data_IF_825056745208
#
_entry.id   IF_825056745208
#
_cell.length_a   1.000
_cell.length_b   1.000
_cell.length_c   1.000
_cell.angle_alpha   90.00
_cell.angle_beta   90.00
_cell.angle_gamma   90.00
#
_symmetry.space_group_name_H-M   'P 1'
#
loop_
_entity.id
_entity.type
_entity.pdbx_description
1 polymer ?
#
# COMPACT_ATOMS: atom_id res chain seq x y z
N UNK A 1 5.90 -14.11 -34.21
CA UNK A 1 6.78 -13.35 -33.57
C UNK A 1 5.82 -12.26 -32.31
N UNK A 2 4.69 -11.75 -33.02
CA UNK A 2 4.06 -10.60 -32.27
C UNK A 2 3.32 -11.58 -31.21
N UNK A 3 2.84 -13.02 -31.57
CA UNK A 3 1.93 -14.23 -30.27
C UNK A 3 3.00 -14.30 -29.10
N UNK A 4 4.19 -14.41 -29.23
CA UNK A 4 5.11 -15.20 -27.62
C UNK A 4 5.43 -13.64 -27.22
N UNK A 5 5.42 -12.39 -27.41
CA UNK A 5 5.48 -11.18 -26.90
C UNK A 5 4.25 -10.99 -25.74
N UNK A 6 2.97 -11.50 -26.49
CA UNK A 6 1.70 -10.94 -25.90
C UNK A 6 1.29 -12.05 -24.89
N UNK A 7 1.79 -13.59 -25.00
CA UNK A 7 1.17 -14.84 -24.18
C UNK A 7 1.98 -14.63 -22.84
N UNK A 8 3.65 -13.95 -22.77
CA UNK A 8 4.12 -13.64 -21.65
C UNK A 8 4.38 -12.53 -21.07
N UNK A 9 3.36 -11.30 -21.97
CA UNK A 9 2.83 -10.07 -21.25
C UNK A 9 1.74 -10.49 -20.22
N UNK A 10 0.79 -11.49 -20.90
CA UNK A 10 -0.21 -11.57 -20.20
C UNK A 10 0.09 -13.12 -19.05
N UNK A 11 0.95 -13.83 -18.90
CA UNK A 11 1.46 -14.69 -18.39
C UNK A 11 1.96 -13.46 -16.86
N UNK A 12 2.57 -12.37 -16.81
CA UNK A 12 3.59 -11.43 -16.66
C UNK A 12 2.16 -10.90 -15.54
N UNK A 13 0.96 -10.06 -16.26
CA UNK A 13 0.02 -9.75 -15.73
C UNK A 13 -0.78 -10.68 -14.85
N UNK A 14 -1.09 -11.93 -15.59
CA UNK A 14 -1.97 -12.92 -14.32
C UNK A 14 -0.91 -13.46 -13.09
N UNK A 15 0.47 -13.58 -13.28
CA UNK A 15 0.99 -14.21 -12.39
C UNK A 15 1.02 -12.77 -10.83
N UNK A 16 1.48 -11.79 -11.65
CA UNK A 16 1.27 -10.68 -10.47
C UNK A 16 0.13 -10.34 -9.60
N UNK A 17 -1.30 -10.43 -10.23
CA UNK A 17 -2.51 -10.36 -9.63
C UNK A 17 -2.13 -11.85 -8.57
N UNK A 18 -1.83 -12.70 -9.00
CA UNK A 18 -1.72 -13.86 -8.03
C UNK A 18 -0.77 -13.99 -7.22
N UNK A 19 0.02 -13.10 -6.86
CA UNK A 19 0.89 -12.60 -5.64
C UNK A 19 0.13 -11.41 -5.14
N UNK A 20 -0.42 -10.91 -5.46
CA UNK A 20 -1.17 -9.89 -4.73
C UNK A 20 -2.24 -10.49 -3.57
N UNK A 21 -2.92 -11.82 -4.73
CA UNK A 21 -3.86 -12.63 -3.49
C UNK A 21 -3.19 -13.42 -2.44
N UNK A 22 -1.92 -14.02 -2.53
CA UNK A 22 -1.27 -14.66 -1.78
C UNK A 22 -0.83 -13.73 -0.71
N UNK A 23 -0.37 -12.49 -0.77
CA UNK A 23 -0.38 -11.44 0.18
C UNK A 23 -1.66 -11.50 0.71
N UNK A 24 -2.65 -10.82 0.28
CA UNK A 24 -4.33 -10.51 0.67
C UNK A 24 -4.45 -11.79 2.35
N UNK A 25 -4.19 -13.31 1.42
CA UNK A 25 -4.58 -14.47 2.20
C UNK A 25 -3.48 -14.29 3.65
N UNK A 26 -2.09 -13.89 3.53
CA UNK A 26 -1.42 -13.81 4.48
C UNK A 26 -1.68 -12.86 5.06
N UNK A 27 -2.11 -11.88 5.09
CA UNK A 27 -2.95 -10.62 5.27
C UNK A 27 -3.82 -11.19 6.35
N UNK A 28 -4.45 -11.69 6.11
CA UNK A 28 -6.25 -12.14 6.59
C UNK A 28 -5.61 -13.55 7.44
N UNK A 29 -4.33 -14.02 8.37
CA UNK A 29 -4.40 -15.55 8.53
C UNK A 29 -5.07 -15.78 9.47
N UNK A 30 -5.34 -15.13 10.34
CA UNK A 30 -6.39 -15.20 11.43
C UNK A 30 -7.75 -15.67 11.23
N UNK A 31 -8.51 -15.14 10.35
CA UNK A 31 -9.82 -15.93 9.12
C UNK A 31 -9.49 -17.15 8.70
N UNK A 32 -8.11 -17.44 8.02
CA UNK A 32 -7.61 -18.50 7.23
C UNK A 32 -7.68 -19.57 8.18
N UNK A 33 -7.11 -19.38 9.69
CA UNK A 33 -6.75 -20.45 10.83
C UNK A 33 -7.92 -20.69 11.23
N UNK A 34 -8.99 -20.09 11.30
CA UNK A 34 -10.54 -19.67 12.10
C UNK A 34 -11.42 -20.84 11.00
N UNK A 35 -11.18 -20.62 9.56
CA UNK A 35 -12.05 -21.20 8.83
C UNK A 35 -11.30 -22.75 8.73
N UNK A 36 -9.73 -23.37 8.16
CA UNK A 36 -9.38 -24.20 8.47
C UNK A 36 -10.15 -25.37 9.67
N UNK A 37 -10.04 -24.53 11.02
CA UNK A 37 -10.57 -25.07 12.23
C UNK A 37 -11.74 -25.11 12.17
N UNK A 38 -12.55 -24.85 11.70
CA UNK A 38 -14.21 -25.27 11.68
C UNK A 38 -14.60 -26.13 10.35
N UNK A 39 -13.43 -26.75 9.97
CA UNK A 39 -13.44 -27.56 8.89
C UNK A 39 -13.93 -29.04 9.82
N UNK A 40 -14.73 -30.11 9.19
CA UNK A 40 -15.24 -31.22 9.75
C UNK A 40 -14.22 -32.55 10.09
N UNK A 41 -12.66 -32.32 9.51
CA UNK A 41 -11.52 -32.52 9.50
C UNK A 41 -10.61 -31.77 9.65
N UNK A 42 -9.55 -31.08 10.44
CA UNK A 42 -9.03 -30.40 10.32
C UNK A 42 -7.23 -30.87 10.00
N UNK A 43 -7.41 -31.64 10.19
CA UNK A 43 -5.96 -32.49 9.54
C UNK A 43 -6.12 -32.73 8.52
N UNK A 44 -7.18 -32.65 7.65
CA UNK A 44 -7.36 -33.57 6.47
C UNK A 44 -7.04 -32.51 5.51
N UNK A 45 -6.45 -33.44 4.70
CA UNK A 45 -5.52 -32.63 3.16
C UNK A 45 -6.73 -31.84 2.46
N UNK A 46 -6.54 -30.85 1.72
CA UNK A 46 -7.07 -29.47 0.96
C UNK A 46 -7.05 -30.22 -0.32
N UNK A 47 -7.56 -30.65 -1.18
CA UNK A 47 -7.82 -30.39 -2.33
C UNK A 47 -8.11 -28.94 -3.30
N UNK A 48 -8.10 -28.87 -4.60
CA UNK A 48 -8.77 -27.54 -5.04
C UNK A 48 -10.22 -27.18 -4.91
N UNK A 49 -10.96 -28.04 -4.76
CA UNK A 49 -12.37 -27.73 -4.99
C UNK A 49 -12.46 -27.35 -2.79
N UNK A 50 -12.18 -28.01 -2.14
CA UNK A 50 -11.74 -27.31 -0.59
C UNK A 50 -10.92 -26.16 -0.58
N UNK A 51 -9.64 -25.91 -1.20
CA UNK A 51 -9.41 -24.43 -1.59
C UNK A 51 -9.95 -23.61 -1.66
N UNK A 52 -10.89 -23.49 -3.21
CA UNK A 52 -11.51 -23.06 -3.32
C UNK A 52 -12.58 -22.55 -2.19
N UNK A 53 -13.46 -23.23 -1.34
CA UNK A 53 -14.05 -22.98 -0.67
C UNK A 53 -13.72 -22.75 0.50
N UNK A 54 -12.61 -22.48 0.84
CA UNK A 54 -11.52 -21.83 1.46
C UNK A 54 -11.57 -20.57 1.42
N UNK A 55 -11.04 -19.81 0.44
CA UNK A 55 -10.96 -18.61 0.16
C UNK A 55 -12.21 -18.44 -0.41
N UNK A 56 -13.95 -18.66 -0.71
CA UNK A 56 -14.34 -17.93 -0.59
C UNK A 56 -15.23 -17.38 0.40
N UNK A 57 -14.45 -18.35 2.09
CA UNK A 57 -15.14 -18.28 2.87
C UNK A 57 -14.58 -17.02 4.00
N UNK A 58 -12.93 -17.29 3.64
CA UNK A 58 -12.37 -15.84 3.98
C UNK A 58 -12.31 -14.70 3.46
N UNK A 59 -13.00 -14.50 2.37
CA UNK A 59 -13.72 -13.32 1.61
C UNK A 59 -13.05 -12.48 1.13
N UNK A 60 -11.87 -13.49 -0.05
CA UNK A 60 -10.87 -13.29 -0.52
C UNK A 60 -11.52 -13.61 -2.23
N UNK A 61 -11.65 -11.96 -2.71
CA UNK A 61 -12.20 -12.70 -4.18
C UNK A 61 -11.00 -12.82 -5.09
N UNK A 62 -11.31 -13.47 -5.54
CA UNK A 62 -10.28 -14.29 -6.65
C UNK A 62 -11.21 -15.07 -8.16
N UNK A 63 -10.87 -14.97 -9.03
CA UNK A 63 -11.57 -16.05 -10.85
C UNK A 63 -10.80 -17.22 -10.12
N UNK A 64 -11.93 -18.14 -11.18
CA UNK A 64 -11.40 -19.62 -10.72
C UNK A 64 -10.11 -19.88 -11.55
N UNK A 65 -9.67 -19.23 -12.28
CA UNK A 65 -8.26 -19.30 -12.81
C UNK A 65 -7.06 -18.79 -11.97
N UNK A 66 -7.46 -17.72 -10.99
CA UNK A 66 -6.54 -17.75 -10.04
C UNK A 66 -6.08 -18.27 -9.30
N UNK A 67 -7.62 -18.80 -8.61
CA UNK A 67 -7.60 -20.37 -7.19
C UNK A 67 -6.83 -21.10 -8.10
N UNK A 68 -6.76 -21.97 -9.17
CA UNK A 68 -6.01 -22.73 -9.86
C UNK A 68 -4.73 -22.52 -9.43
N UNK A 69 -4.62 -21.30 -10.31
CA UNK A 69 -2.71 -20.83 -10.23
C UNK A 69 -2.66 -20.78 -8.87
N UNK A 70 -3.14 -20.10 -7.99
CA UNK A 70 -2.39 -19.88 -6.77
C UNK A 70 -2.29 -21.55 -6.31
N UNK A 71 -2.91 -22.68 -6.63
CA UNK A 71 -3.11 -23.97 -5.86
C UNK A 71 -1.57 -24.56 -6.44
N UNK A 72 -1.92 -24.28 -7.67
CA UNK A 72 -0.59 -25.14 -8.47
C UNK A 72 0.73 -24.14 -8.39
N UNK A 73 0.87 -22.92 -7.34
CA UNK A 73 2.08 -22.58 -6.83
C UNK A 73 2.10 -23.01 -5.57
N UNK A 74 1.45 -23.50 -4.57
CA UNK A 74 1.14 -23.92 -3.58
C UNK A 74 1.91 -25.12 -3.95
N UNK A 75 1.27 -26.12 -4.37
CA UNK A 75 2.15 -27.48 -4.85
C UNK A 75 2.39 -27.63 -6.17
N UNK A 76 3.34 -27.27 -6.33
CA UNK A 76 4.72 -27.41 -6.99
C UNK A 76 5.04 -28.88 -8.01
N UNK A 77 5.05 -30.19 -6.93
CA UNK A 77 4.97 -31.00 -6.64
C UNK A 77 3.80 -31.71 -7.21
N UNK A 78 2.81 -31.18 -7.74
CA UNK A 78 1.30 -31.95 -8.33
C UNK A 78 0.60 -32.87 -7.36
N UNK A 79 0.55 -33.15 -6.35
CA UNK A 79 0.36 -34.13 -4.99
C UNK A 79 -1.43 -33.73 -5.37
N UNK A 80 -1.71 -32.73 -5.75
CA UNK A 80 -3.47 -32.26 -5.72
C UNK A 80 -4.27 -31.98 -4.75
N UNK A 81 -3.21 -32.45 -3.38
CA UNK A 81 -3.46 -31.65 -2.09
C UNK A 81 -2.83 -31.05 -1.40
N UNK A 82 -3.27 -29.99 -0.51
CA UNK A 82 -2.35 -29.38 0.68
C UNK A 82 -2.72 -29.66 1.79
N UNK A 83 -1.32 -29.74 2.85
CA UNK A 83 -1.90 -29.91 3.84
C UNK A 83 -2.65 -28.82 4.74
N UNK A 84 -3.46 -29.12 5.33
CA UNK A 84 -4.38 -28.07 5.86
C UNK A 84 -3.87 -26.92 6.78
N UNK A 85 -3.26 -27.42 8.02
CA UNK A 85 -2.13 -26.92 8.63
C UNK A 85 -1.17 -26.23 8.57
N UNK A 86 -0.75 -27.18 7.14
CA UNK A 86 0.66 -25.89 6.39
C UNK A 86 0.19 -25.12 5.72
N UNK A 87 -0.87 -24.82 5.32
CA UNK A 87 -1.08 -23.83 3.87
C UNK A 87 -0.60 -22.62 4.05
N UNK A 88 -0.41 -22.15 5.39
CA UNK A 88 0.21 -20.94 5.51
C UNK A 88 1.89 -21.11 5.49
N UNK A 89 2.17 -21.48 5.87
CA UNK A 89 3.38 -22.28 5.40
C UNK A 89 4.01 -22.40 4.15
N UNK A 90 2.59 -23.52 3.10
CA UNK A 90 2.89 -22.95 1.53
C UNK A 90 2.69 -22.37 0.98
N UNK A 91 1.77 -21.02 1.31
CA UNK A 91 1.77 -19.60 1.00
C UNK A 91 2.88 -18.94 0.52
N UNK A 92 3.65 -18.94 1.72
CA UNK A 92 4.82 -18.61 1.94
C UNK A 92 5.98 -19.41 1.39
N UNK A 93 6.39 -20.55 1.36
CA UNK A 93 7.08 -21.41 0.24
C UNK A 93 6.77 -21.53 -0.88
N UNK A 94 5.44 -20.95 -1.20
CA UNK A 94 5.40 -21.33 -2.88
C UNK A 94 6.41 -20.26 -3.90
N UNK A 95 6.55 -19.38 -3.34
CA UNK A 95 7.71 -18.52 -3.94
C UNK A 95 7.34 -17.25 -4.20
N UNK A 96 5.92 -16.92 -4.50
CA UNK A 96 4.77 -15.98 -4.61
C UNK A 96 5.20 -14.51 -4.26
N UNK A 97 5.31 -15.06 -2.91
CA UNK A 97 6.24 -13.72 -1.93
C UNK A 97 7.32 -13.09 -2.70
N UNK A 98 8.55 -14.00 -2.88
CA UNK A 98 9.61 -13.87 -2.95
C UNK A 98 9.96 -13.47 -3.68
N UNK A 99 9.12 -13.44 -5.34
CA UNK A 99 9.43 -13.16 -6.54
C UNK A 99 8.27 -11.95 -6.50
N UNK A 100 7.36 -11.62 -5.86
CA UNK A 100 7.09 -9.70 -5.83
C UNK A 100 7.93 -9.31 -5.07
N UNK A 101 8.49 -9.29 -3.77
CA UNK A 101 9.52 -8.87 -4.01
C UNK A 101 10.83 -8.32 -4.69
N UNK A 102 11.39 -9.41 -5.15
CA UNK A 102 12.39 -9.46 -6.03
C UNK A 102 12.56 -8.02 -7.48
N UNK A 103 10.63 -8.65 -7.64
CA UNK A 103 10.27 -7.66 -8.95
C UNK A 103 10.16 -6.55 -8.38
N UNK A 104 9.75 -6.18 -7.07
CA UNK A 104 9.50 -4.80 -7.07
C UNK A 104 10.72 -4.01 -6.60
N UNK A 105 11.81 -4.99 -6.02
CA UNK A 105 13.07 -4.44 -5.28
C UNK A 105 13.77 -4.07 -7.24
N UNK A 106 13.70 -4.58 -7.57
CA UNK A 106 14.57 -4.84 -9.37
C UNK A 106 13.50 -3.72 -9.87
N UNK A 107 12.51 -3.20 -9.62
CA UNK A 107 11.76 -2.18 -10.52
C UNK A 107 12.28 -0.71 -9.65
N UNK A 108 11.87 -0.73 -8.59
CA UNK A 108 12.82 0.65 -7.66
C UNK A 108 14.57 0.46 -8.33
N UNK A 109 14.83 -0.39 -7.99
CA UNK A 109 16.16 -0.18 -8.18
C UNK A 109 16.65 0.36 -9.98
N UNK A 110 15.62 0.13 -11.17
CA UNK A 110 15.48 0.23 -11.95
C UNK A 110 15.35 2.15 -11.99
N UNK A 111 14.00 2.18 -11.43
CA UNK A 111 13.68 3.34 -11.21
C UNK A 111 14.35 4.69 -10.41
N UNK A 112 15.62 4.24 -9.88
CA UNK A 112 16.47 4.71 -8.81
C UNK A 112 17.49 5.12 -10.15
N UNK A 113 17.81 4.03 -11.17
CA UNK A 113 19.10 4.46 -11.48
C UNK A 113 18.42 5.44 -12.76
N UNK A 114 17.27 5.11 -13.22
CA UNK A 114 16.98 6.19 -14.07
C UNK A 114 16.79 7.91 -13.66
N UNK A 115 16.63 7.51 -12.22
CA UNK A 115 16.16 9.16 -11.66
C UNK A 115 17.70 9.33 -11.79
N UNK A 116 18.85 8.57 -11.30
CA UNK A 116 20.12 9.27 -11.09
C UNK A 116 20.74 9.51 -12.47
N UNK A 117 19.97 8.65 -13.79
CA UNK A 117 20.97 8.87 -14.62
C UNK A 117 20.30 10.20 -15.42
N UNK A 118 19.01 10.63 -14.99
CA UNK A 118 18.29 12.29 -15.74
C UNK A 118 18.55 13.11 -14.57
N UNK A 119 19.32 12.67 -13.17
CA UNK A 119 19.58 13.84 -12.23
C UNK A 119 21.05 14.23 -13.41
N UNK A 120 21.97 13.10 -13.72
CA UNK A 120 23.21 13.63 -14.45
C UNK A 120 22.78 14.23 -15.80
N UNK A 121 22.10 14.23 -16.48
CA UNK A 121 21.37 15.01 -17.58
C UNK A 121 21.14 16.72 -17.22
N UNK A 122 20.27 17.05 -15.92
CA UNK A 122 20.15 17.96 -15.33
C UNK A 122 21.72 18.74 -15.03
N UNK A 123 22.79 17.93 -14.39
CA UNK A 123 24.18 18.41 -13.88
C UNK A 123 24.79 18.78 -15.58
N UNK A 124 24.29 17.88 -16.94
CA UNK A 124 25.00 18.88 -17.87
C UNK A 124 24.78 19.86 -18.63
N UNK A 125 23.16 19.77 -18.14
CA UNK A 125 22.34 21.31 -19.17
C UNK A 125 22.32 22.19 -18.32
N UNK A 126 21.97 22.14 -16.82
CA UNK A 126 21.74 23.10 -15.88
C UNK A 126 22.77 23.33 -15.11
N UNK A 127 23.84 22.68 -14.51
CA UNK A 127 25.13 22.32 -14.04
C UNK A 127 24.97 21.98 -12.38
N UNK A 128 26.26 21.62 -11.63
CA UNK A 128 26.03 21.41 -10.62
C UNK A 128 25.41 21.80 -9.40
N UNK A 129 24.61 22.89 -9.22
CA UNK A 129 23.48 23.71 -8.15
C UNK A 129 22.26 22.55 -8.50
N UNK A 130 22.15 22.71 -9.97
CA UNK A 130 20.70 22.83 -9.94
C UNK A 130 20.38 21.26 -10.02
N UNK A 131 21.70 19.83 -10.48
CA UNK A 131 21.75 18.78 -10.15
C UNK A 131 21.44 18.41 -8.27
N UNK A 132 21.94 19.13 -7.68
CA UNK A 132 22.49 18.88 -6.21
C UNK A 132 21.43 19.24 -5.97
N UNK A 133 20.34 19.99 -5.99
CA UNK A 133 19.02 21.03 -5.47
C UNK A 133 18.01 19.52 -5.85
N UNK A 134 18.27 19.51 -7.24
CA UNK A 134 17.25 17.81 -7.98
C UNK A 134 17.70 16.29 -6.82
N UNK A 135 18.58 16.05 -6.07
CA UNK A 135 18.56 14.88 -5.84
C UNK A 135 18.33 15.03 -4.48
N UNK A 136 18.69 16.78 -3.73
CA UNK A 136 18.60 16.93 -2.46
C UNK A 136 16.59 16.88 -2.12
N UNK A 137 15.88 17.53 -3.14
CA UNK A 137 14.51 17.25 -3.36
C UNK A 137 13.63 15.78 -3.70
N UNK A 138 14.46 15.04 -4.22
CA UNK A 138 14.03 13.96 -4.57
C UNK A 138 14.27 13.35 -3.46
N UNK A 139 15.61 13.40 -2.14
CA UNK A 139 16.10 12.57 -1.08
C UNK A 139 14.29 13.38 -0.35
N UNK A 140 14.30 14.76 0.21
CA UNK A 140 13.40 14.81 1.16
C UNK A 140 11.41 14.44 0.56
N UNK A 141 11.37 14.65 -0.70
CA UNK A 141 10.12 13.95 -1.18
C UNK A 141 9.91 12.53 -0.84
N UNK A 142 10.84 11.70 -1.21
CA UNK A 142 10.70 10.47 -0.63
C UNK A 142 10.81 10.04 0.47
N UNK A 143 11.27 10.80 1.10
CA UNK A 143 11.32 10.23 2.95
C UNK A 143 9.95 10.59 3.04
N UNK A 144 9.72 11.72 2.76
CA UNK A 144 8.34 12.23 3.48
C UNK A 144 7.27 11.54 2.59
N UNK A 145 7.22 10.93 1.73
CA UNK A 145 6.44 9.92 0.66
C UNK A 145 6.20 8.25 1.32
N UNK A 146 7.14 8.44 2.67
CA UNK A 146 6.69 7.07 2.98
C UNK A 146 5.39 7.00 3.84
N UNK A 147 5.48 8.28 4.48
CA UNK A 147 4.09 8.64 5.33
C UNK A 147 2.84 8.13 4.52
N UNK A 148 2.87 8.85 3.27
CA UNK A 148 1.60 8.22 2.41
C UNK A 148 1.49 7.00 2.46
N UNK A 149 2.68 5.86 1.91
CA UNK A 149 1.99 4.88 1.83
C UNK A 149 1.35 3.83 2.72
N UNK A 150 1.56 4.52 4.10
CA UNK A 150 0.78 3.59 5.28
C UNK A 150 -0.66 4.15 5.40
N UNK A 151 -0.88 5.45 5.10
CA UNK A 151 -2.29 5.64 4.97
C UNK A 151 -3.03 5.53 3.69
N UNK A 152 -2.32 4.89 2.34
CA UNK A 152 -2.72 4.26 1.10
C UNK A 152 -2.99 2.68 1.80
N UNK A 153 -2.16 1.68 2.59
CA UNK A 153 -2.67 0.89 3.32
C UNK A 153 -3.54 0.55 3.98
N UNK A 154 -4.05 1.95 4.45
CA UNK A 154 -4.89 2.03 5.51
C UNK A 154 -6.23 2.32 4.82
N UNK A 155 -6.43 2.82 3.62
CA UNK A 155 -7.26 3.50 2.73
C UNK A 155 -8.15 2.15 2.12
N UNK A 156 -6.93 1.42 1.65
CA UNK A 156 -7.09 -0.05 0.76
C UNK A 156 -7.60 -0.94 1.68
N UNK A 157 -7.42 -1.33 3.08
CA UNK A 157 -8.20 -2.13 4.39
C UNK A 157 -9.56 -1.32 4.64
N UNK A 158 -9.75 0.21 4.99
CA UNK A 158 -11.04 0.64 5.28
C UNK A 158 -12.04 0.35 3.97
N UNK A 159 -11.40 0.51 2.82
CA UNK A 159 -12.59 0.19 1.34
C UNK A 159 -12.48 -1.37 1.15
N UNK A 160 -11.56 -2.73 2.04
CA UNK A 160 -11.83 -3.55 1.34
C UNK A 160 -11.32 -3.47 -0.11
N UNK A 161 -10.31 -3.16 -0.33
CA UNK A 161 -9.96 -3.02 -2.10
C UNK A 161 -9.99 -4.05 -2.08
N UNK A 162 -10.63 -4.73 -3.65
CA UNK A 162 -10.10 -5.94 -3.43
C UNK A 162 -8.66 -6.41 -4.41
N UNK A 163 -8.17 -7.96 -4.26
CA UNK A 163 -6.68 -7.48 -4.50
C UNK A 163 -6.23 -7.31 -6.19
N UNK A 164 -7.32 -7.32 -6.87
CA UNK A 164 -7.18 -7.62 -8.09
C UNK A 164 -6.90 -5.52 -8.60
N UNK A 165 -7.51 -4.63 -7.73
CA UNK A 165 -7.52 -3.16 -7.65
C UNK A 165 -7.01 -2.70 -6.95
N UNK A 166 -5.90 -2.94 -6.34
CA UNK A 166 -4.75 -2.11 -5.75
C UNK A 166 -4.15 -2.00 -6.82
N UNK A 167 -3.57 -2.67 -7.60
CA UNK A 167 -2.87 -1.89 -8.71
C UNK A 167 -3.37 -0.55 -9.47
N UNK A 168 -4.85 -1.10 -10.26
CA UNK A 168 -5.04 0.05 -10.95
C UNK A 168 -5.73 1.35 -9.78
N UNK A 169 -5.57 1.35 -8.50
CA UNK A 169 -5.86 2.16 -8.07
C UNK A 169 -4.72 3.14 -7.57
N UNK A 170 -3.30 2.16 -7.02
CA UNK A 170 -1.86 3.22 -7.17
C UNK A 170 -1.81 3.57 -8.43
N UNK A 171 -1.77 3.24 -9.93
CA UNK A 171 -1.75 3.63 -10.63
C UNK A 171 -2.38 4.93 -10.74
N UNK A 172 -3.77 5.02 -10.65
CA UNK A 172 -4.76 6.11 -11.29
C UNK A 172 -4.26 7.34 -9.94
N UNK A 173 -4.07 6.78 -8.51
CA UNK A 173 -3.57 8.04 -7.47
C UNK A 173 -2.66 8.36 -7.74
N UNK A 174 -1.56 7.29 -8.12
CA UNK A 174 0.12 7.89 -8.44
C UNK A 174 -0.24 9.10 -9.41
N UNK A 175 -1.01 8.93 -10.70
CA UNK A 175 -0.90 9.97 -11.64
C UNK A 175 -2.07 10.87 -10.84
N UNK A 176 -2.69 11.04 -10.50
CA UNK A 176 -3.69 12.14 -9.64
C UNK A 176 -2.97 12.79 -8.91
N UNK A 177 -2.07 12.38 -8.25
CA UNK A 177 -1.04 12.81 -7.34
C UNK A 177 0.22 14.06 -7.83
N UNK A 178 0.58 12.77 -9.06
CA UNK A 178 1.46 14.14 -9.85
C UNK A 178 0.81 14.96 -10.57
N UNK A 179 -0.51 15.18 -10.65
CA UNK A 179 -1.29 16.19 -11.53
C UNK A 179 -1.19 17.40 -10.30
N UNK A 180 -1.73 16.84 -8.83
CA UNK A 180 -2.25 17.74 -7.89
C UNK A 180 -0.26 18.39 -7.05
N UNK A 181 0.08 17.84 -7.47
CA UNK A 181 1.58 18.20 -6.49
C UNK A 181 1.79 19.16 -7.78
N UNK A 182 1.45 19.02 -9.52
CA UNK A 182 2.07 19.97 -9.86
C UNK A 182 1.60 21.34 -9.78
N UNK A 183 -0.20 21.28 -9.54
CA UNK A 183 -0.75 22.47 -9.30
C UNK A 183 -0.22 22.92 -7.96
N UNK A 184 0.18 22.48 -6.68
CA UNK A 184 0.56 23.43 -5.81
C UNK A 184 1.89 23.66 -5.94
N UNK A 185 2.50 22.86 -6.60
CA UNK A 185 3.91 23.71 -6.73
C UNK A 185 4.38 25.41 -7.58
N UNK A 186 3.26 25.01 -8.75
CA UNK A 186 2.77 25.78 -9.96
C UNK A 186 2.36 27.34 -8.99
N UNK A 187 1.08 27.11 -8.52
CA UNK A 187 0.21 28.11 -7.32
C UNK A 187 0.84 28.30 -5.78
N UNK A 188 1.97 27.85 -5.51
CA UNK A 188 2.49 28.22 -4.62
C UNK A 188 2.51 28.17 -3.10
N UNK A 189 3.03 28.15 -2.21
CA UNK A 189 2.54 27.93 -0.48
C UNK A 189 1.23 28.96 -0.59
N UNK A 190 0.34 29.85 -1.05
CA UNK A 190 -0.90 30.53 -1.33
C UNK A 190 -1.99 29.60 -1.60
N UNK A 191 -2.01 28.72 -2.26
CA UNK A 191 -2.93 27.57 -2.40
C UNK A 191 -2.92 26.59 -1.30
N UNK A 192 -1.61 26.26 -1.17
CA UNK A 192 -0.84 25.00 0.17
C UNK A 192 -2.07 25.91 1.72
N UNK A 193 -1.21 26.89 2.02
CA UNK A 193 -2.49 27.48 2.84
C UNK A 193 -3.70 27.37 3.03
N UNK A 194 -4.16 27.44 2.05
CA UNK A 194 -5.75 27.52 1.98
C UNK A 194 -6.28 25.77 2.57
N UNK A 195 -5.51 24.87 2.40
CA UNK A 195 -5.90 23.21 3.21
C UNK A 195 -5.44 22.71 4.48
N UNK A 196 -4.96 24.08 5.06
CA UNK A 196 -4.51 23.84 6.41
C UNK A 196 -5.66 23.09 7.18
N UNK A 197 -6.89 24.08 7.11
CA UNK A 197 -7.98 23.08 8.38
C UNK A 197 -8.13 22.08 8.36
N UNK A 198 -7.93 21.43 6.82
CA UNK A 198 -8.45 20.10 6.43
C UNK A 198 -7.15 18.86 7.51
N UNK A 199 -5.83 19.33 7.91
CA UNK A 199 -4.97 18.41 8.61
C UNK A 199 -5.34 17.95 9.75
N UNK A 200 -6.31 18.72 10.78
CA UNK A 200 -6.71 18.74 11.92
C UNK A 200 -7.42 17.58 11.91
N UNK A 201 -8.56 17.53 10.67
CA UNK A 201 -9.74 16.13 10.94
C UNK A 201 -9.04 15.11 10.43
N UNK A 202 -7.54 14.99 9.70
CA UNK A 202 -7.59 13.99 9.13
C UNK A 202 -5.95 13.49 10.12
N UNK A 203 -5.48 14.47 10.49
CA UNK A 203 -4.09 13.89 11.80
C UNK A 203 -5.26 13.33 13.00
N UNK A 204 -6.31 13.85 13.25
CA UNK A 204 -7.32 13.31 14.48
C UNK A 204 -8.00 11.78 14.23
N UNK A 205 -8.10 11.41 12.71
CA UNK A 205 -8.39 9.97 12.06
C UNK A 205 -7.38 9.25 11.70
N UNK A 206 -6.16 9.59 11.71
CA UNK A 206 -4.75 8.73 11.95
C UNK A 206 -4.19 8.45 13.41
N UNK A 207 -4.35 9.60 14.68
CA UNK A 207 -4.97 9.07 15.41
C UNK A 207 -5.26 7.92 16.08
N UNK A 208 -6.83 7.96 16.04
CA UNK A 208 -7.60 7.09 16.06
C UNK A 208 -7.70 5.80 15.89
N UNK A 209 -7.30 5.67 14.03
CA UNK A 209 -6.81 4.05 14.08
C UNK A 209 -5.76 3.77 14.21
N UNK A 210 -4.78 4.49 14.74
CA UNK A 210 -3.44 4.05 15.45
C UNK A 210 -3.95 3.28 17.31
N UNK A 211 -4.60 4.16 17.45
CA UNK A 211 -5.33 3.49 18.88
C UNK A 211 -6.50 2.13 18.74
N UNK A 212 -7.07 2.22 17.62
CA UNK A 212 -7.40 1.11 17.36
C UNK A 212 -6.42 -0.36 17.10
N UNK A 213 -6.00 -0.28 16.29
CA UNK A 213 -4.57 -1.50 15.82
C UNK A 213 -4.09 -1.74 17.32
N UNK A 214 -3.99 -0.51 18.19
CA UNK A 214 -2.82 -1.20 18.95
C UNK A 214 -3.58 -1.77 20.18
N UNK A 215 -4.92 -1.14 20.41
CA UNK A 215 -5.69 -1.90 21.64
C UNK A 215 -5.87 -3.01 21.29
N UNK A 216 -5.99 -3.58 19.71
CA UNK A 216 -6.27 -5.30 19.75
C UNK A 216 -7.76 -5.41 19.64
N UNK A 217 -8.47 -4.34 19.37
CA UNK A 217 -9.99 -4.10 19.82
C UNK A 217 -10.78 -5.30 18.61
N UNK A 218 -10.97 -6.22 19.46
CA UNK A 218 -11.22 -7.80 18.62
C UNK A 218 -13.13 -6.97 17.97
N UNK A 219 -13.49 -6.30 18.60
CA UNK A 219 -14.68 -5.84 17.87
C UNK A 219 -14.40 -5.30 16.63
N UNK A 220 -15.26 -6.72 15.90
CA UNK A 220 -15.93 -6.22 14.46
C UNK A 220 -16.16 -5.01 14.03
N UNK A 221 -16.08 -4.02 14.57
CA UNK A 221 -15.92 -2.40 13.68
C UNK A 221 -14.78 -2.33 12.88
N UNK A 222 -15.81 -2.43 11.59
CA UNK A 222 -14.91 -1.65 10.38
C UNK A 222 -14.39 -0.61 10.86
N UNK A 223 -12.64 -0.11 10.06
CA UNK A 223 -12.31 0.93 10.70
C UNK A 223 -13.42 1.99 9.53
N UNK A 224 -13.52 2.60 10.65
CA UNK A 224 -14.48 4.04 9.94
C UNK A 224 -13.53 4.35 9.63
N UNK A 225 -14.26 4.68 8.12
CA UNK A 225 -13.50 6.05 6.77
C UNK A 225 -13.67 7.15 7.60
N UNK A 226 -12.65 7.98 7.52
CA UNK A 226 -12.40 9.72 8.41
C UNK A 226 -13.63 9.80 8.14
N UNK A 227 -14.43 10.94 8.89
CA UNK A 227 -15.46 11.45 9.17
C UNK A 227 -15.58 12.50 8.13
N UNK A 228 -14.30 13.34 7.80
CA UNK A 228 -14.03 13.93 6.97
C UNK A 228 -14.52 13.32 5.33
N UNK A 229 -13.65 12.50 5.23
CA UNK A 229 -14.14 11.42 4.08
C UNK A 229 -15.32 10.99 3.98
N UNK A 230 -16.02 10.39 5.14
CA UNK A 230 -17.65 10.26 4.95
C UNK A 230 -18.64 11.51 4.66
N UNK A 231 -17.69 12.61 5.19
CA UNK A 231 -18.96 13.99 5.05
C UNK A 231 -18.79 14.21 3.58
N UNK A 232 -17.75 13.95 2.80
CA UNK A 232 -17.62 13.93 1.75
C UNK A 232 -18.35 12.98 0.73
N UNK A 233 -18.11 11.57 0.58
CA UNK A 233 -18.39 10.60 0.65
C UNK A 233 -20.27 10.45 0.42
N UNK A 234 -20.59 10.58 2.14
CA UNK A 234 -22.38 10.61 1.77
C UNK A 234 -23.02 11.78 0.99
N UNK A 235 -22.26 12.96 0.31
CA UNK A 235 -22.35 13.89 -0.67
C UNK A 235 -22.55 13.05 -2.46
N UNK A 236 -21.74 12.43 -2.21
CA UNK A 236 -21.67 11.83 -3.57
C UNK A 236 -23.01 10.33 -3.75
N UNK A 237 -23.49 10.53 -5.05
CA UNK A 237 -24.20 9.02 -5.66
C UNK A 237 -22.92 7.55 -5.44
N UNK A 238 -23.20 7.25 -4.07
CA UNK A 238 -22.25 6.47 -4.07
C UNK A 238 -23.00 4.79 -4.37
N UNK A 239 -22.52 4.16 -5.07
CA UNK A 239 -22.80 2.62 -5.33
C UNK A 239 -21.82 1.91 -4.09
N UNK A 240 -22.23 0.43 -3.41
CA UNK A 240 -22.16 -0.02 -2.30
C UNK A 240 -20.84 -1.33 -2.92
N UNK A 241 -20.65 -1.30 -4.01
CA UNK A 241 -19.58 -2.32 -4.85
C UNK A 241 -18.62 -2.02 -5.45
N UNK A 242 -18.32 -2.81 -5.96
CA UNK A 242 -16.81 -2.82 -6.88
C UNK A 242 -16.94 -3.29 -7.93
N UNK A 243 -17.13 -3.02 -9.14
CA UNK A 243 -17.26 -3.11 -10.13
C UNK A 243 -16.43 -3.33 -11.20
N UNK A 244 -15.28 -3.83 -10.73
CA UNK A 244 -14.19 -3.72 -11.48
C UNK A 244 -13.18 -2.30 -11.55
N UNK A 245 -12.39 -1.64 -12.25
CA UNK A 245 -11.86 -0.49 -12.26
C UNK A 245 -12.84 0.45 -13.02
N UNK A 246 -14.28 0.21 -12.99
CA UNK A 246 -15.05 1.38 -13.55
C UNK A 246 -15.67 2.61 -12.74
N UNK A 247 -15.10 3.75 -12.77
CA UNK A 247 -15.60 5.15 -12.39
C UNK A 247 -17.18 4.99 -11.49
N UNK A 248 -17.59 4.90 -12.45
CA UNK A 248 -19.15 4.76 -12.59
C UNK A 248 -20.15 3.68 -13.28
N UNK A 249 -21.54 3.71 -12.22
CA UNK A 249 -22.14 2.69 -12.57
C UNK A 249 -23.77 2.95 -13.09
N UNK A 250 -24.23 2.63 -13.53
CA UNK A 250 -25.92 2.38 -13.84
C UNK A 250 -26.94 2.98 -12.57
N UNK A 251 -27.66 3.70 -12.23
CA UNK A 251 -28.30 3.26 -11.41
C UNK A 251 -29.20 2.58 -11.31
N UNK A 252 -29.72 1.83 -10.35
CA UNK A 252 -30.51 1.07 -10.00
C UNK A 252 -32.08 1.05 -10.69
N UNK A 253 -32.30 2.24 -10.44
CA UNK A 253 -33.24 2.70 -10.94
C UNK A 253 -33.88 3.16 -12.24
N UNK A 254 -32.07 3.57 -13.16
CA UNK A 254 -32.10 3.97 -14.41
C UNK A 254 -32.48 5.44 -14.71
N UNK A 255 -32.32 6.35 -13.55
CA UNK A 255 -32.17 7.52 -13.82
C UNK A 255 -31.24 8.05 -13.62
N UNK A 256 -30.07 7.78 -13.09
CA UNK A 256 -28.98 8.19 -12.97
C UNK A 256 -27.10 7.21 -12.78
N UNK A 257 -26.62 8.03 -12.59
CA UNK A 257 -25.11 7.42 -12.48
C UNK A 257 -24.98 7.66 -11.14
N UNK A 258 -23.97 6.30 -10.81
CA UNK A 258 -23.46 6.02 -9.21
C UNK A 258 -21.99 6.03 -9.32
N UNK A 259 -21.81 6.63 -8.53
CA UNK A 259 -20.11 6.68 -8.44
C UNK A 259 -19.68 4.83 -8.15
N UNK A 260 -18.56 4.54 -8.11
CA UNK A 260 -18.51 3.32 -7.17
C UNK A 260 -17.48 3.31 -6.29
N UNK A 261 -17.25 1.79 -5.49
CA UNK A 261 -16.29 1.83 -4.31
C UNK A 261 -15.02 2.34 -5.05
N UNK A 262 -14.45 1.70 -5.81
CA UNK A 262 -13.17 2.57 -6.56
C UNK A 262 -12.98 4.32 -6.82
N UNK A 263 -14.26 4.96 -7.57
CA UNK A 263 -13.83 6.09 -6.92
C UNK A 263 -13.64 6.28 -5.94
N UNK A 264 -14.87 6.24 -4.85
CA UNK A 264 -14.81 6.47 -3.51
C UNK A 264 -13.27 6.32 -3.16
N UNK A 265 -12.58 5.24 -3.17
CA UNK A 265 -11.30 5.33 -3.12
C UNK A 265 -10.36 6.10 -3.52
N UNK A 266 -10.54 6.17 -4.66
CA UNK A 266 -9.70 7.02 -5.53
C UNK A 266 -9.37 8.46 -4.76
N UNK A 267 -10.39 9.26 -4.67
CA UNK A 267 -11.06 10.20 -4.18
C UNK A 267 -10.57 10.49 -2.76
N UNK A 268 -10.78 9.39 -1.79
CA UNK A 268 -9.54 9.47 -0.66
C UNK A 268 -8.14 9.72 -0.80
N UNK A 269 -7.82 8.55 -1.33
CA UNK A 269 -5.85 9.04 -2.28
C UNK A 269 -5.76 10.10 -2.10
N UNK A 270 -6.55 11.34 -3.80
CA UNK A 270 -6.39 12.57 -4.17
C UNK A 270 -6.88 13.05 -2.62
N UNK A 271 -7.49 12.94 -1.97
CA UNK A 271 -7.61 13.86 -0.29
C UNK A 271 -6.41 14.01 0.30
N UNK A 272 -5.71 12.63 0.58
CA UNK A 272 -4.88 12.05 1.28
C UNK A 272 -3.38 12.84 0.75
N UNK A 273 -3.48 13.12 -0.57
CA UNK A 273 -1.90 13.54 -0.66
C UNK A 273 -2.17 15.01 -1.41
N UNK A 274 -3.27 15.76 -1.45
CA UNK A 274 -3.21 17.00 -0.58
C UNK A 274 -3.11 17.46 0.25
N UNK A 275 -2.99 16.73 1.27
CA UNK A 275 -2.65 16.83 2.67
C UNK A 275 -1.12 16.78 2.68
N UNK A 276 -0.82 15.50 2.21
CA UNK A 276 0.43 16.13 2.28
C UNK A 276 1.42 16.54 1.70
N UNK A 277 0.58 17.49 0.14
CA UNK A 277 1.03 18.47 -0.39
C UNK A 277 1.94 19.49 0.32
N UNK A 278 0.49 19.77 1.68
CA UNK A 278 0.66 21.15 2.78
C UNK A 278 2.11 20.61 3.34
N UNK A 279 2.87 19.78 3.72
CA UNK A 279 4.02 19.47 4.51
C UNK A 279 5.12 19.68 3.48
N UNK A 280 4.98 18.63 2.30
CA UNK A 280 6.23 18.32 1.52
C UNK A 280 6.52 19.60 0.04
N UNK A 281 5.51 20.49 -0.29
CA UNK A 281 5.62 21.56 -1.03
C UNK A 281 6.36 22.28 -0.47
N UNK A 282 6.05 23.22 0.47
CA UNK A 282 7.03 24.11 0.84
C UNK A 282 8.84 22.90 1.83
N UNK A 283 8.96 21.41 1.75
CA UNK A 283 9.86 21.74 2.38
C UNK A 283 10.57 21.64 0.64
N UNK A 284 10.26 21.09 -0.22
CA UNK A 284 11.15 21.22 -1.51
C UNK A 284 11.34 22.53 -2.26
N UNK A 285 9.84 23.39 -2.05
CA UNK A 285 10.69 24.65 -2.39
C UNK A 285 11.36 25.46 -1.64
N UNK A 286 11.59 25.02 -0.59
CA UNK A 286 12.89 26.00 0.33
C UNK A 286 14.37 25.28 -0.20
N UNK A 287 14.23 24.28 -1.02
CA UNK A 287 15.43 23.88 -1.71
C UNK A 287 15.90 24.54 -3.07
N UNK A 288 15.07 24.49 -3.34
CA UNK A 288 15.11 25.20 -5.07
C UNK A 288 14.28 26.01 -5.55
N UNK A 289 14.19 27.46 -6.45
CA UNK A 289 13.32 28.09 -6.57
C UNK A 289 13.20 28.03 -7.99
N UNK A 290 13.69 26.64 -9.36
CA UNK A 290 13.61 25.95 -10.00
C UNK A 290 12.27 25.30 -10.79
N UNK A 291 11.40 25.51 -10.94
CA UNK A 291 10.24 24.69 -11.02
C UNK A 291 9.88 23.78 -11.63
N UNK A 292 11.09 23.65 -12.57
CA UNK A 292 11.60 22.34 -13.28
C UNK A 292 12.29 21.65 -12.64
N UNK A 293 13.27 21.81 -11.54
CA UNK A 293 13.98 20.83 -10.76
C UNK A 293 13.26 20.52 -9.51
N UNK A 294 12.12 21.24 -8.96
CA UNK A 294 10.87 20.88 -7.99
C UNK A 294 10.14 19.88 -8.46
N UNK A 295 9.51 20.02 -9.46
CA UNK A 295 8.42 19.08 -10.07
C UNK A 295 8.71 18.17 -10.50
N UNK A 296 10.04 18.07 -11.46
CA UNK A 296 10.69 16.85 -11.74
C UNK A 296 11.10 15.73 -10.93
N UNK A 297 11.69 15.76 -9.49
CA UNK A 297 12.18 15.70 -8.72
C UNK A 297 11.17 14.79 -7.72
N UNK A 298 10.52 15.85 -7.74
CA UNK A 298 9.21 14.90 -6.95
C UNK A 298 8.48 13.91 -8.08
N UNK A 299 8.13 14.22 -9.35
CA UNK A 299 7.51 13.19 -10.18
C UNK A 299 8.50 11.71 -10.10
N UNK A 300 9.98 11.88 -10.13
CA UNK A 300 10.63 10.87 -9.61
C UNK A 300 10.30 10.18 -8.35
N UNK A 301 10.26 10.77 -6.76
CA UNK A 301 9.58 10.40 -5.98
C UNK A 301 8.14 9.55 -5.92
N UNK A 302 7.45 10.30 -6.58
CA UNK A 302 6.21 9.80 -6.63
C UNK A 302 5.84 8.56 -7.32
N UNK A 303 6.60 8.01 -8.54
CA UNK A 303 6.42 7.51 -9.39
C UNK A 303 6.96 5.46 -8.60
N UNK A 304 7.96 6.00 -7.75
CA UNK A 304 9.02 5.18 -6.88
C UNK A 304 7.93 4.45 -5.92
N UNK A 305 6.80 4.96 -5.53
CA UNK A 305 5.87 4.96 -4.53
C UNK A 305 5.36 3.49 -4.39
N UNK A 306 4.53 3.11 -6.14
CA UNK A 306 4.09 1.95 -6.15
C UNK A 306 5.02 0.98 -5.99
N UNK A 307 6.44 0.71 -6.35
CA UNK A 307 7.36 -0.43 -5.85
C UNK A 307 6.97 -0.29 -4.64
N UNK A 308 7.09 0.74 -3.73
CA UNK A 308 7.57 0.95 -2.15
C UNK A 308 5.94 0.55 -1.52
N UNK A 309 5.12 0.43 -2.20
CA UNK A 309 3.80 -0.09 -1.48
C UNK A 309 3.89 -1.51 -1.63
N UNK A 310 4.49 -2.06 -3.20
CA UNK A 310 4.28 -3.79 -2.89
C UNK A 310 5.40 -4.09 -1.82
N UNK A 311 6.97 -3.62 -1.86
CA UNK A 311 7.39 -4.14 -0.45
C UNK A 311 6.94 -4.39 0.67
N UNK A 312 6.14 -2.75 0.78
CA UNK A 312 5.91 -2.60 2.55
C UNK A 312 4.68 -3.38 2.95
N UNK A 313 3.64 -4.01 2.01
CA UNK A 313 2.26 -4.63 2.01
C UNK A 313 2.68 -6.36 1.59
N UNK A 314 4.16 -6.92 1.11
CA UNK A 314 4.31 -7.85 1.40
C UNK A 314 5.04 -7.72 2.83
N UNK A 315 5.95 -6.74 3.68
CA UNK A 315 6.80 -7.23 4.91
C UNK A 315 5.37 -6.86 5.73
N UNK A 316 4.69 -6.17 6.07
CA UNK A 316 3.19 -6.04 6.75
C UNK A 316 2.58 -8.03 6.98
N UNK A 317 2.41 -7.94 5.86
CA UNK A 317 1.58 -9.30 5.53
C UNK A 317 2.39 -10.51 6.53
N UNK A 318 3.76 -10.30 6.23
CA UNK A 318 4.73 -11.64 6.70
C UNK A 318 5.28 -11.51 8.16
N UNK A 319 5.20 -10.54 8.66
CA UNK A 319 5.82 -9.97 9.95
C UNK A 319 4.65 -9.67 11.07
N UNK A 320 4.46 -10.30 12.18
CA UNK A 320 3.24 -9.55 13.12
C UNK A 320 3.86 -9.01 13.96
N UNK A 321 4.82 -8.44 14.30
CA UNK A 321 5.20 -7.07 14.68
C UNK A 321 4.95 -6.33 14.12
N UNK A 322 5.39 -5.79 12.79
CA UNK A 322 4.83 -4.80 11.65
C UNK A 322 3.77 -4.41 11.49
N UNK A 323 2.77 -5.34 11.93
CA UNK A 323 1.61 -4.35 11.52
C UNK A 323 1.23 -3.26 13.22
N UNK A 324 1.88 -3.86 13.96
CA UNK A 324 1.79 -3.05 15.67
C UNK A 324 3.26 -1.74 14.93
N UNK A 325 4.06 -1.86 14.94
CA UNK A 325 4.79 -0.72 13.96
C UNK A 325 4.14 -0.01 13.28
N UNK A 326 3.55 -0.42 12.59
CA UNK A 326 2.89 0.72 11.05
C UNK A 326 2.09 1.08 12.05
N UNK A 327 0.78 0.54 12.57
CA UNK A 327 0.12 1.64 13.73
C UNK A 327 0.72 2.63 14.45
N UNK A 328 1.63 2.52 15.20
CA UNK A 328 2.71 2.93 15.60
C UNK A 328 2.99 4.92 14.70
N UNK A 329 3.19 4.22 13.72
CA UNK A 329 4.17 5.42 12.81
C UNK A 329 2.76 5.87 12.26
N UNK A 330 1.45 5.78 12.22
CA UNK A 330 0.12 5.85 12.04
C UNK A 330 0.41 7.36 13.21
N UNK A 331 0.05 6.92 14.50
CA UNK A 331 -0.23 8.01 15.39
C UNK A 331 0.94 8.89 15.33
N UNK A 332 1.88 8.71 15.04
CA UNK A 332 3.26 9.02 15.31
C UNK A 332 2.90 10.41 14.04
N UNK A 333 2.56 9.95 12.79
CA UNK A 333 2.41 10.91 11.53
C UNK A 333 1.33 11.90 12.19
N UNK A 334 0.19 11.27 12.27
CA UNK A 334 -1.14 12.35 12.59
C UNK A 334 -0.60 13.02 13.94
N UNK A 335 0.18 12.67 14.98
CA UNK A 335 0.51 13.52 16.17
C UNK A 335 1.53 14.79 15.14
N UNK A 336 2.33 14.65 14.46
CA UNK A 336 3.15 15.44 13.25
C UNK A 336 2.07 16.43 12.82
N UNK A 337 1.04 15.89 12.09
CA UNK A 337 0.56 16.66 11.23
C UNK A 337 -0.79 17.42 12.12
N UNK A 338 -0.77 17.31 13.40
CA UNK A 338 -1.43 18.25 14.20
C UNK A 338 -1.15 18.89 14.79
N UNK A 339 0.51 18.66 15.02
CA UNK A 339 1.56 19.45 15.68
C UNK A 339 1.78 20.97 14.84
N UNK A 340 1.93 20.44 13.54
CA UNK A 340 2.09 21.88 12.66
C UNK A 340 0.86 22.67 11.90
N UNK A 341 -0.25 22.52 12.77
CA UNK A 341 -1.39 23.51 12.62
C UNK A 341 -1.14 23.80 13.78
N UNK A 342 -0.62 23.85 15.09
CA UNK A 342 -0.58 24.41 16.07
C UNK A 342 0.86 25.38 16.04
N UNK A 343 1.39 25.36 15.32
CA UNK A 343 3.30 25.67 15.45
C UNK A 343 3.99 25.02 15.50
N UNK A 344 3.83 23.63 16.03
CA UNK A 344 5.03 23.15 16.25
C UNK A 344 5.36 22.05 15.23
N UNK A 345 6.73 22.28 14.34
CA UNK A 345 7.24 21.41 13.73
C UNK A 345 8.20 20.76 13.74
N UNK A 346 8.17 19.08 13.21
CA UNK A 346 8.96 18.34 13.98
C UNK A 346 9.73 18.10 12.12
N UNK A 347 11.06 18.15 12.36
CA UNK A 347 11.89 17.88 11.05
C UNK A 347 11.55 16.36 10.33
N UNK A 348 11.83 16.65 9.20
CA UNK A 348 11.92 15.83 8.23
C UNK A 348 12.49 14.37 8.49
N UNK A 349 13.99 14.81 9.05
CA UNK A 349 15.00 14.39 9.06
C UNK A 349 14.43 13.55 10.49
N UNK A 350 14.22 14.24 11.20
CA UNK A 350 13.57 13.71 12.97
C UNK A 350 12.69 12.34 12.45
N UNK A 351 11.78 12.70 11.42
CA UNK A 351 10.41 11.91 10.93
C UNK A 351 10.79 10.89 10.41
N UNK A 352 12.21 10.93 9.94
CA UNK A 352 12.61 9.66 8.60
C UNK A 352 13.40 8.90 9.49
N UNK A 353 14.09 9.29 11.15
CA UNK A 353 14.50 8.43 12.31
C UNK A 353 13.52 7.61 12.45
N UNK A 354 12.08 8.07 13.63
CA UNK A 354 11.25 7.53 13.96
C UNK A 354 10.76 6.69 13.37
N UNK A 355 10.44 6.76 12.29
CA UNK A 355 9.70 5.84 11.71
C UNK A 355 10.61 4.61 11.05
N UNK A 356 11.56 4.73 10.45
CA UNK A 356 12.86 3.88 10.12
C UNK A 356 13.23 3.03 11.25
N UNK A 357 13.26 3.27 12.54
CA UNK A 357 13.58 2.62 14.03
C UNK A 357 12.72 1.96 14.35
N UNK A 358 11.18 2.78 14.25
CA UNK A 358 10.01 2.10 14.90
C UNK A 358 9.77 0.84 13.64
N UNK A 359 9.75 0.92 12.60
CA UNK A 359 9.63 -0.30 11.16
C UNK A 359 10.97 -1.35 11.44
N UNK A 360 11.88 -1.05 11.75
CA UNK A 360 13.42 -1.44 11.58
C UNK A 360 13.09 -2.36 13.11
N UNK A 361 12.30 -1.83 14.34
CA UNK A 361 12.38 -2.82 15.17
C UNK A 361 11.35 -3.33 15.38
N UNK A 362 10.16 -2.99 14.46
CA UNK A 362 8.89 -4.05 14.35
C UNK A 362 9.87 -5.41 13.24
N UNK A 363 10.58 -5.45 12.41
CA UNK A 363 11.09 -6.41 11.30
C UNK A 363 11.98 -7.37 12.24
N UNK A 364 12.90 -6.45 13.45
CA UNK A 364 13.76 -7.17 13.92
C UNK A 364 13.13 -7.95 14.94
N UNK A 365 11.93 -7.54 15.55
CA UNK A 365 11.32 -8.78 16.41
C UNK A 365 10.42 -9.57 16.11
N UNK A 366 9.80 -9.20 15.03
CA UNK A 366 9.15 -10.24 14.24
C UNK A 366 10.12 -11.42 13.44
N UNK A 367 11.65 -11.23 13.11
CA UNK A 367 12.17 -12.17 13.19
C UNK A 367 13.09 -13.00 14.23
N UNK A 368 13.02 -12.21 14.84
CA UNK A 368 13.78 -12.77 16.74
C UNK A 368 12.22 -14.03 16.95
N UNK A 369 10.89 -13.85 16.70
CA UNK A 369 10.03 -14.77 17.53
C UNK A 369 10.00 -15.64 16.25
N UNK A 370 10.04 -15.52 14.77
CA UNK A 370 10.17 -17.02 13.95
C UNK A 370 11.22 -17.54 14.29
N UNK A 371 12.40 -17.35 14.44
CA UNK A 371 13.17 -17.86 15.26
C UNK A 371 13.45 -18.47 16.39
N UNK A 372 12.75 -18.12 17.38
CA UNK A 372 12.40 -19.08 18.54
C UNK A 372 11.26 -19.91 18.33
N UNK A 373 10.53 -19.62 17.01
CA UNK A 373 9.15 -20.77 17.25
C UNK A 373 10.31 -21.76 16.48
N UNK A 374 11.33 -21.54 15.51
CA UNK A 374 11.85 -22.78 14.49
C UNK A 374 12.44 -23.50 15.51
N UNK A 375 13.08 -23.21 16.61
CA UNK A 375 14.03 -23.75 17.16
C UNK A 375 13.15 -24.65 18.29
N UNK A 376 12.30 -24.25 18.86
CA UNK A 376 11.31 -24.76 19.77
C UNK A 376 10.44 -25.82 19.29
N UNK A 377 10.78 -26.34 18.06
CA UNK A 377 9.78 -27.25 17.09
C UNK A 377 10.61 -28.38 16.61
N UNK A 378 11.83 -28.19 16.87
CA UNK A 378 12.84 -29.67 16.66
C UNK A 378 13.94 -29.13 17.89
N UNK A 379 13.82 -30.41 19.12
CA UNK A 379 14.16 -30.61 19.74
C UNK A 379 15.62 -31.27 19.35
N UNK A 380 16.88 -30.99 20.12
CA UNK A 380 17.88 -31.44 19.31
C UNK A 380 17.95 -33.16 19.91
N UNK A 381 17.53 -34.24 18.74
CA UNK A 381 18.20 -35.36 18.95
C UNK A 381 20.07 -36.13 18.78
#
# INVERSE_FOLDING_TARGET
MKDAATVQKASAVEYGRVCTICVALLGQSGKLESAIAARKNPMESINVDGFSKLLDTVGVQCTPQDKQAIFTMIDPEGHGTIEAKALKTALRKSGAISRMYEDSLRTFGLLLAATLLFDAGIYTVKGGTAAFDFLTAYVIEDSLSVDNLFVFLLIFRAFKVPPQLVDPCLNYGIFGSIVLRGFFIFAGLAAVSAFQPLLLGFSGFLIYTSYQILTDAEEEEEPDVPPLVTAVLKRLPLSNTFEGAAFTVPSADGKGVLLTQFTATLVCIALSDVLFAVDSVPAVLAVSNDPFVVYTSNIAAVVGLRSLYQLLSVAVSDLVYLEKAVAFVLGFVGLKLAGEVVGFEISSALSLVVILSTLGGGVLLSLGDARALDQSDFPER
#
